data_IF_482070588184
#
_entry.id   IF_482070588184
#
_cell.length_a   1.000
_cell.length_b   1.000
_cell.length_c   1.000
_cell.angle_alpha   90.00
_cell.angle_beta   90.00
_cell.angle_gamma   90.00
#
_symmetry.space_group_name_H-M   'P 1'
#
loop_
_entity.id
_entity.type
_entity.pdbx_description
1 polymer ?
#
# COMPACT_ATOMS: atom_id res chain seq x y z
N UNK A 1 -26.29 -2.97 5.15
CA UNK A 1 -27.02 -3.39 3.59
C UNK A 1 -27.41 -4.68 3.61
N UNK A 2 -26.21 -5.06 4.57
CA UNK A 2 -26.59 -6.76 4.43
C UNK A 2 -25.59 -7.60 3.47
N UNK A 3 -25.45 -7.04 2.49
CA UNK A 3 -24.79 -7.26 1.01
C UNK A 3 -23.49 -7.63 0.91
N UNK A 4 -23.08 -9.23 0.67
CA UNK A 4 -21.90 -10.09 0.15
C UNK A 4 -20.85 -9.81 -0.78
N UNK A 5 -19.75 -10.16 -0.12
CA UNK A 5 -18.58 -9.71 -1.56
C UNK A 5 -17.79 -10.91 -1.23
N UNK A 6 -17.57 -11.21 -2.44
CA UNK A 6 -16.97 -12.61 -2.74
C UNK A 6 -15.72 -12.09 -3.84
N UNK A 7 -14.41 -12.12 -3.69
CA UNK A 7 -13.27 -11.74 -3.98
C UNK A 7 -12.07 -12.87 -4.34
N UNK A 8 -11.56 -12.76 -5.22
CA UNK A 8 -10.86 -13.39 -6.09
C UNK A 8 -9.83 -13.61 -6.98
N UNK A 9 -9.95 -14.62 -8.12
CA UNK A 9 -10.04 -14.75 -9.48
C UNK A 9 -10.53 -15.32 -10.29
N UNK A 10 -10.49 -15.09 -11.99
CA UNK A 10 -11.39 -15.68 -12.97
C UNK A 10 -10.05 -15.36 -14.20
N UNK A 11 -10.25 -16.26 -15.19
CA UNK A 11 -9.82 -16.32 -16.35
C UNK A 11 -10.54 -16.30 -16.97
N UNK A 12 -10.58 -16.14 -18.66
CA UNK A 12 -11.58 -16.55 -19.55
C UNK A 12 -10.21 -17.62 -20.39
N UNK A 13 -11.09 -18.32 -21.36
CA UNK A 13 -10.78 -19.74 -21.73
C UNK A 13 -8.94 -19.72 -22.40
N UNK A 14 -8.66 -18.68 -22.76
CA UNK A 14 -6.84 -17.97 -23.06
C UNK A 14 -6.40 -17.23 -22.77
N UNK A 15 -6.72 -16.88 -21.60
CA UNK A 15 -6.20 -15.10 -21.25
C UNK A 15 -5.83 -15.26 -19.74
N UNK A 16 -5.09 -14.54 -19.16
CA UNK A 16 -4.00 -14.77 -17.93
C UNK A 16 -5.87 -14.66 -16.85
N UNK A 17 -4.90 -14.97 -15.73
CA UNK A 17 -6.05 -14.53 -14.75
C UNK A 17 -6.06 -13.04 -13.72
N UNK A 18 -7.05 -12.59 -13.74
CA UNK A 18 -7.40 -11.63 -13.47
C UNK A 18 -8.48 -11.31 -11.74
N UNK A 19 -7.85 -10.08 -11.21
CA UNK A 19 -9.39 -10.29 -10.15
C UNK A 19 -10.10 -9.93 -10.22
N UNK A 20 -10.81 -10.66 -9.63
CA UNK A 20 -12.70 -11.01 -9.57
C UNK A 20 -13.41 -10.48 -8.27
N UNK A 21 -14.44 -9.73 -8.39
CA UNK A 21 -15.16 -9.48 -7.36
C UNK A 21 -16.61 -10.06 -7.73
N UNK A 22 -17.44 -10.22 -6.93
CA UNK A 22 -18.67 -10.33 -6.71
C UNK A 22 -19.91 -9.79 -5.64
N UNK A 23 -20.40 -9.02 -6.19
CA UNK A 23 -21.36 -8.79 -4.67
C UNK A 23 -23.13 -9.39 -5.01
N UNK A 24 -24.04 -9.71 -3.52
CA UNK A 24 -24.91 -10.59 -4.00
C UNK A 24 -25.75 -9.65 -2.84
N UNK A 25 -26.80 -9.91 -2.94
CA UNK A 25 -27.61 -9.20 -2.03
C UNK A 25 -27.85 -10.64 -0.92
N UNK A 26 -29.66 -9.91 -0.17
CA UNK A 26 -28.70 -11.23 1.15
C UNK A 26 -29.49 -12.07 0.94
N UNK A 27 -30.35 -11.99 0.06
CA UNK A 27 -31.19 -13.64 -0.74
C UNK A 27 -30.00 -14.37 -1.58
N UNK A 28 -28.85 -14.03 -1.66
CA UNK A 28 -27.80 -14.82 -2.19
C UNK A 28 -28.01 -14.60 -4.24
N UNK A 29 -29.24 -13.50 -4.23
CA UNK A 29 -29.04 -13.09 -5.90
C UNK A 29 -27.53 -12.13 -6.15
N UNK A 30 -27.12 -12.10 -7.37
CA UNK A 30 -26.33 -10.93 -7.47
C UNK A 30 -27.00 -9.55 -7.68
N UNK A 31 -26.21 -8.47 -6.76
CA UNK A 31 -26.34 -7.22 -6.68
C UNK A 31 -26.23 -6.43 -8.30
N UNK A 32 -26.79 -5.91 -9.04
CA UNK A 32 -26.57 -5.23 -10.05
C UNK A 32 -26.65 -3.85 -10.22
N UNK A 33 -26.68 -3.70 -8.71
CA UNK A 33 -26.04 -2.51 -8.99
C UNK A 33 -24.96 -2.09 -8.25
N UNK A 34 -24.11 -3.04 -8.62
CA UNK A 34 -22.71 -3.26 -8.14
C UNK A 34 -21.91 -2.92 -9.66
N UNK A 35 -21.46 -2.56 -10.37
CA UNK A 35 -20.46 -2.58 -11.87
C UNK A 35 -21.61 -2.90 -12.64
N UNK A 36 -22.62 -3.04 -12.48
CA UNK A 36 -23.83 -2.95 -13.72
C UNK A 36 -24.26 -4.30 -13.27
N UNK A 37 -23.63 -5.14 -13.84
CA UNK A 37 -24.29 -6.88 -13.66
C UNK A 37 -23.73 -7.71 -12.61
N UNK A 38 -23.33 -6.94 -11.49
CA UNK A 38 -22.79 -7.64 -10.00
C UNK A 38 -21.83 -8.21 -9.44
N UNK A 39 -21.04 -7.93 -10.72
CA UNK A 39 -19.53 -8.42 -10.93
C UNK A 39 -18.07 -7.37 -11.65
N UNK A 40 -17.37 -7.42 -11.23
CA UNK A 40 -15.90 -6.96 -11.65
C UNK A 40 -14.66 -7.90 -12.12
N UNK A 41 -14.01 -7.39 -13.08
CA UNK A 41 -12.68 -7.65 -12.98
C UNK A 41 -11.93 -7.04 -13.68
N UNK A 42 -10.67 -6.76 -12.77
CA UNK A 42 -9.25 -5.96 -13.03
C UNK A 42 -8.15 -6.92 -13.11
N UNK A 43 -7.78 -5.93 -14.59
CA UNK A 43 -6.43 -6.82 -15.13
C UNK A 43 -5.50 -5.47 -14.39
N UNK A 44 -4.71 -6.04 -13.90
CA UNK A 44 -3.04 -5.65 -13.88
C UNK A 44 -2.07 -5.84 -14.68
N UNK A 45 -1.83 -6.94 -14.58
CA UNK A 45 -0.52 -7.72 -15.06
C UNK A 45 -1.05 -9.05 -15.79
N UNK A 46 0.01 -10.21 -15.87
CA UNK A 46 -0.61 -11.24 -16.38
C UNK A 46 -1.12 -12.06 -15.87
N UNK A 47 -1.34 -12.13 -14.59
CA UNK A 47 -1.70 -12.89 -13.22
C UNK A 47 -1.97 -12.55 -11.94
N UNK A 48 -3.26 -12.12 -12.38
CA UNK A 48 -3.61 -11.02 -10.22
C UNK A 48 -4.53 -11.43 -9.50
N UNK A 49 -4.56 -11.99 -8.46
CA UNK A 49 -4.66 -12.93 -7.47
C UNK A 49 -5.19 -11.96 -6.23
N UNK A 50 -6.86 -12.25 -6.10
CA UNK A 50 -6.83 -11.28 -4.91
C UNK A 50 -7.23 -12.27 -3.62
N UNK A 51 -6.49 -12.51 -2.19
CA UNK A 51 -6.30 -13.21 -1.74
C UNK A 51 -7.49 -12.70 -0.31
N UNK A 52 -7.36 -11.63 0.04
CA UNK A 52 -8.41 -11.26 1.22
C UNK A 52 -8.72 -9.69 0.70
N UNK A 53 -10.22 -9.93 0.97
CA UNK A 53 -10.79 -8.30 0.50
C UNK A 53 -11.66 -7.99 1.84
N UNK A 54 -11.41 -6.13 2.36
CA UNK A 54 -12.26 -6.03 3.19
C UNK A 54 -13.26 -4.70 3.07
N UNK A 55 -14.56 -4.32 3.90
CA UNK A 55 -14.95 -3.04 3.43
C UNK A 55 -14.89 -1.94 4.37
N UNK A 56 -14.22 -0.95 4.32
CA UNK A 56 -14.05 0.32 4.54
C UNK A 56 -15.52 0.84 5.17
N UNK A 57 -15.46 1.91 6.41
CA UNK A 57 -16.05 1.97 6.89
C UNK A 57 -16.93 2.85 5.97
N UNK A 58 -16.79 3.72 5.01
CA UNK A 58 -17.20 4.94 3.96
C UNK A 58 -18.05 3.67 2.82
N UNK A 59 -17.90 2.19 2.77
CA UNK A 59 -18.18 1.26 1.85
C UNK A 59 -17.22 1.10 0.73
N UNK A 60 -16.42 2.08 0.54
CA UNK A 60 -14.72 1.48 -0.09
C UNK A 60 -14.65 -0.26 0.09
N UNK A 61 -14.10 -0.84 -1.12
CA UNK A 61 -14.02 -1.90 -1.01
C UNK A 61 -12.39 -2.03 -1.40
N UNK A 62 -11.75 -2.83 -0.81
CA UNK A 62 -10.04 -3.03 -0.69
C UNK A 62 -10.31 -4.59 -1.17
N UNK A 63 -9.17 -4.70 -2.19
CA UNK A 63 -8.81 -6.22 -2.05
C UNK A 63 -6.86 -6.53 -2.00
N UNK A 64 -6.63 -7.07 -1.09
CA UNK A 64 -4.91 -7.79 -1.90
C UNK A 64 -4.81 -9.00 -2.19
N UNK A 65 -3.88 -8.70 -2.92
CA UNK A 65 -3.19 -9.94 -2.95
C UNK A 65 -1.50 -10.46 -4.21
N UNK A 66 -1.71 -10.36 -5.47
CA UNK A 66 -0.91 -10.45 -5.96
C UNK A 66 -1.19 -9.85 -7.74
N UNK A 67 -0.17 -9.33 -8.38
CA UNK A 67 0.18 -9.13 -9.23
C UNK A 67 1.26 -9.63 -10.24
N UNK A 68 1.31 -10.21 -11.31
CA UNK A 68 2.50 -10.86 -11.39
C UNK A 68 2.56 -11.08 -12.96
N UNK A 69 4.10 -10.83 -13.16
CA UNK A 69 4.62 -10.24 -14.91
C UNK A 69 5.40 -10.71 -14.97
N UNK A 70 6.06 -11.24 -16.00
CA UNK A 70 7.17 -12.39 -16.59
C UNK A 70 7.76 -13.20 -15.50
N UNK A 71 7.02 -13.68 -14.57
CA UNK A 71 7.43 -14.61 -13.52
C UNK A 71 7.18 -14.63 -11.97
N UNK A 72 7.00 -12.60 -12.45
CA UNK A 72 7.59 -11.86 -10.74
C UNK A 72 6.17 -11.07 -9.73
N UNK A 73 6.20 -11.53 -9.17
CA UNK A 73 5.17 -11.40 -8.27
C UNK A 73 5.49 -9.97 -7.39
N UNK A 74 4.63 -9.02 -7.68
CA UNK A 74 4.39 -7.88 -6.47
C UNK A 74 3.26 -7.93 -5.55
N UNK A 75 3.30 -7.27 -4.32
CA UNK A 75 2.26 -7.10 -3.91
C UNK A 75 0.67 -6.46 -4.37
N UNK A 76 -0.51 -6.78 -4.93
CA UNK A 76 -1.40 -5.85 -5.57
C UNK A 76 -2.54 -5.39 -4.40
N UNK A 77 -2.69 -4.04 -4.23
CA UNK A 77 -3.86 -3.84 -2.89
C UNK A 77 -4.78 -2.67 -4.03
N UNK A 78 -5.87 -3.27 -4.29
CA UNK A 78 -6.97 -2.58 -5.09
C UNK A 78 -7.82 -1.80 -4.25
N UNK A 79 -8.38 -0.79 -4.68
CA UNK A 79 -9.38 0.24 -3.73
C UNK A 79 -10.35 0.32 -4.87
N UNK A 80 -11.73 -0.32 -4.45
CA UNK A 80 -12.78 0.31 -5.42
C UNK A 80 -14.22 1.01 -4.96
N UNK A 81 -14.63 1.67 -5.43
CA UNK A 81 -15.79 2.47 -5.15
C UNK A 81 -17.09 1.47 -4.50
N UNK A 82 -18.64 2.36 -3.32
CA UNK A 82 -19.02 1.09 -3.17
C UNK A 82 -19.54 0.65 -4.57
N UNK A 83 -20.25 1.36 -5.85
CA UNK A 83 -20.12 1.14 -6.92
C UNK A 83 -19.62 -0.23 -7.99
N UNK A 84 -18.43 -0.48 -7.20
CA UNK A 84 -17.74 -1.46 -8.28
C UNK A 84 -16.88 -0.28 -9.22
N UNK A 85 -16.92 0.79 -9.04
CA UNK A 85 -16.10 1.60 -10.26
C UNK A 85 -14.22 1.51 -9.37
N UNK A 86 -13.59 1.99 -10.12
CA UNK A 86 -12.24 1.75 -9.27
C UNK A 86 -12.05 2.93 -8.76
N UNK A 87 -11.47 3.18 -7.62
CA UNK A 87 -11.15 4.55 -6.70
C UNK A 87 -9.91 5.27 -7.02
N UNK A 88 -10.17 5.99 -8.33
CA UNK A 88 -8.87 6.67 -8.70
C UNK A 88 -7.80 7.49 -7.27
N UNK A 89 -8.61 7.65 -6.69
CA UNK A 89 -7.70 8.49 -5.37
C UNK A 89 -6.75 7.45 -4.43
N UNK A 90 -6.88 6.25 -4.87
CA UNK A 90 -5.76 5.41 -4.24
C UNK A 90 -4.68 4.71 -5.07
N UNK A 91 -3.55 5.22 -4.49
CA UNK A 91 -2.28 4.60 -5.34
C UNK A 91 -2.63 5.30 -6.41
N UNK A 92 -2.05 4.77 -7.65
CA UNK A 92 -2.03 5.09 -9.24
C UNK A 92 -3.41 4.55 -9.35
N UNK A 93 -4.36 5.09 -9.91
CA UNK A 93 -5.49 4.96 -10.61
C UNK A 93 -6.21 3.75 -9.51
N UNK A 94 -6.26 3.79 -8.49
CA UNK A 94 -6.91 2.53 -7.48
C UNK A 94 -6.07 1.29 -7.25
N UNK A 95 -5.10 1.18 -8.07
CA UNK A 95 -4.09 0.55 -7.35
C UNK A 95 -2.57 0.23 -6.63
N UNK A 96 -2.51 -0.23 -5.86
CA UNK A 96 -0.83 -0.10 -5.44
C UNK A 96 -0.14 -1.66 -5.95
N UNK A 97 0.91 -1.24 -6.53
CA UNK A 97 2.25 -2.09 -6.38
C UNK A 97 2.96 -2.21 -5.88
N UNK A 98 3.51 -3.36 -4.54
CA UNK A 98 4.54 -2.70 -3.44
C UNK A 98 5.67 -4.28 -4.11
N UNK A 99 6.50 -3.81 -4.89
CA UNK A 99 8.03 -4.78 -4.56
C UNK A 99 8.55 -4.80 -3.49
N UNK A 100 8.79 -5.37 -2.48
CA UNK A 100 9.43 -5.90 -0.99
C UNK A 100 10.95 -6.81 -1.27
N UNK A 101 10.78 -7.46 -1.95
CA UNK A 101 11.79 -8.26 -2.78
C UNK A 101 12.00 -8.56 -4.35
N UNK A 102 12.80 -8.67 -4.62
CA UNK A 102 13.41 -8.34 -6.30
C UNK A 102 12.37 -9.87 -7.01
N UNK A 103 12.14 -10.79 -6.47
CA UNK A 103 12.01 -12.47 -6.61
C UNK A 103 10.38 -12.38 -6.73
N UNK A 104 9.70 -12.21 -5.34
CA UNK A 104 8.37 -12.06 -5.46
C UNK A 104 8.01 -10.97 -3.83
N UNK A 105 6.53 -11.07 -3.76
CA UNK A 105 6.39 -9.94 -2.85
C UNK A 105 4.60 -10.13 -3.13
N UNK A 106 4.21 -11.31 -1.97
CA UNK A 106 2.30 -11.80 -2.04
C UNK A 106 1.97 -11.49 -0.72
N UNK A 107 0.60 -10.67 -0.97
CA UNK A 107 -0.36 -10.27 0.03
C UNK A 107 -1.24 -11.40 0.59
N UNK A 108 -1.32 -11.73 1.57
CA UNK A 108 -2.06 -12.67 1.95
C UNK A 108 -2.82 -12.28 2.77
N UNK A 109 -2.84 -11.25 3.28
CA UNK A 109 -4.20 -10.45 4.04
C UNK A 109 -3.57 -9.13 4.24
N UNK A 110 -5.22 -8.31 4.49
CA UNK A 110 -5.40 -7.09 4.98
C UNK A 110 -5.89 -7.35 5.66
N UNK A 111 -5.98 -5.90 7.01
CA UNK A 111 -7.22 -5.73 7.93
C UNK A 111 -7.07 -3.81 8.16
N UNK A 112 -7.87 -3.64 8.36
CA UNK A 112 -7.95 -1.89 8.35
C UNK A 112 -7.45 -1.96 9.90
N UNK A 113 -6.72 -1.13 10.33
CA UNK A 113 -6.13 -0.65 11.74
C UNK A 113 -7.38 -0.08 12.96
N UNK A 114 -6.76 0.16 13.90
CA UNK A 114 -8.03 1.12 14.57
C UNK A 114 -7.49 2.82 14.74
N UNK A 115 -6.38 2.85 13.80
CA UNK A 115 -6.26 4.19 13.45
C UNK A 115 -6.60 4.84 11.97
N UNK A 116 -7.54 3.76 11.27
CA UNK A 116 -8.13 4.04 9.77
C UNK A 116 -7.23 3.67 8.67
N UNK A 117 -5.54 2.38 9.47
CA UNK A 117 -4.94 2.87 8.20
C UNK A 117 -4.91 0.85 7.86
N UNK A 118 -4.56 0.79 6.71
CA UNK A 118 -4.29 -0.84 6.37
C UNK A 118 -3.01 -1.15 6.34
N UNK A 119 -3.21 -2.47 7.25
CA UNK A 119 -1.89 -3.47 7.42
C UNK A 119 -2.09 -4.47 6.41
N UNK A 120 -1.29 -4.49 5.55
CA UNK A 120 -1.22 -6.00 5.06
C UNK A 120 0.10 -6.56 5.66
N UNK A 121 -0.46 -8.12 5.42
CA UNK A 121 0.49 -9.15 6.06
C UNK A 121 0.89 -10.07 4.85
N UNK A 122 1.67 -10.73 4.67
CA UNK A 122 1.97 -11.75 3.16
C UNK A 122 3.72 -12.29 3.57
N UNK A 123 4.12 -12.53 2.27
CA UNK A 123 5.56 -12.71 2.14
C UNK A 123 6.35 -12.36 1.07
N UNK A 124 7.58 -12.56 1.27
CA UNK A 124 8.32 -12.17 -0.08
C UNK A 124 9.54 -13.04 0.04
N UNK A 125 10.49 -12.65 -0.88
CA UNK A 125 11.45 -13.65 -1.16
C UNK A 125 11.77 -14.93 -2.34
N UNK A 126 12.05 -15.94 -2.32
CA UNK A 126 12.16 -17.14 -3.11
C UNK A 126 12.31 -18.45 -2.27
N UNK A 127 11.59 -19.34 -2.41
CA UNK A 127 11.47 -20.70 -1.93
C UNK A 127 13.47 -21.00 -2.46
N UNK A 128 14.17 -21.71 -0.92
CA UNK A 128 13.71 -22.22 0.33
C UNK A 128 13.71 -20.33 1.26
N UNK A 129 14.04 -18.99 0.62
CA UNK A 129 14.26 -18.04 1.50
C UNK A 129 13.15 -17.12 1.45
N UNK A 130 11.97 -17.66 1.61
CA UNK A 130 10.71 -16.86 1.76
C UNK A 130 10.73 -16.07 3.24
N UNK A 131 10.80 -14.95 3.20
CA UNK A 131 10.21 -14.51 4.89
C UNK A 131 9.23 -13.54 4.65
N UNK A 132 8.61 -13.75 6.04
CA UNK A 132 7.32 -13.01 6.48
C UNK A 132 7.55 -11.43 6.15
N UNK A 133 6.58 -10.68 5.72
CA UNK A 133 6.71 -9.40 5.85
C UNK A 133 5.06 -8.37 5.86
N UNK A 134 5.26 -7.35 6.90
CA UNK A 134 4.10 -6.94 7.02
C UNK A 134 4.66 -5.37 6.80
N UNK A 135 2.98 -4.87 5.59
CA UNK A 135 3.34 -3.39 5.21
C UNK A 135 2.06 -2.87 5.97
N UNK A 136 2.33 -1.77 6.16
CA UNK A 136 1.41 -0.24 6.68
C UNK A 136 1.10 0.28 5.73
N UNK A 137 -0.38 1.09 5.32
CA UNK A 137 -0.46 1.70 4.17
C UNK A 137 -1.17 2.92 4.82
N UNK A 138 -0.81 3.77 4.34
CA UNK A 138 -1.20 5.14 4.85
C UNK A 138 -1.97 5.38 3.72
N UNK A 139 -3.61 5.04 3.90
CA UNK A 139 -4.72 5.17 3.11
C UNK A 139 -5.55 6.54 3.24
N UNK A 140 -5.60 7.37 4.37
CA UNK A 140 -6.19 8.61 4.40
C UNK A 140 -5.26 9.34 4.86
N UNK A 141 -4.76 10.85 4.65
CA UNK A 141 -3.90 11.26 5.46
C UNK A 141 -4.92 12.60 5.75
N UNK A 142 -5.92 12.44 6.71
CA UNK A 142 -6.29 13.74 7.34
C UNK A 142 -5.71 14.27 7.75
N UNK A 143 -4.76 15.63 7.42
CA UNK A 143 -4.50 16.25 8.25
C UNK A 143 -4.15 17.53 7.49
N UNK A 144 -4.14 18.45 8.05
CA UNK A 144 -3.68 19.97 7.99
C UNK A 144 -2.31 19.79 7.27
N UNK A 145 -3.01 20.03 5.70
CA UNK A 145 -2.01 21.01 4.98
C UNK A 145 -0.78 20.30 4.11
N UNK A 146 -0.73 18.80 3.66
CA UNK A 146 0.16 18.49 2.86
C UNK A 146 -0.92 18.27 1.55
N UNK A 147 -0.89 19.13 -0.02
CA UNK A 147 -1.77 18.77 -0.77
C UNK A 147 -0.47 17.50 -1.50
N UNK A 148 -0.29 16.51 -0.39
CA UNK A 148 -0.18 15.50 -1.12
C UNK A 148 -1.00 14.65 -1.69
N UNK A 149 -2.39 15.09 -1.58
CA UNK A 149 -3.54 14.80 -2.59
C UNK A 149 -2.95 14.34 -3.86
N UNK A 150 -3.66 12.75 -3.77
CA UNK A 150 -3.12 12.08 -4.95
C UNK A 150 -1.87 11.37 -5.18
N UNK A 151 -1.95 9.81 -4.79
CA UNK A 151 -0.37 8.94 -5.54
C UNK A 151 0.82 9.39 -4.55
N UNK A 152 1.01 9.68 -3.31
CA UNK A 152 1.92 9.34 -2.68
C UNK A 152 2.19 8.27 -2.03
N UNK A 153 2.67 6.89 -2.41
CA UNK A 153 2.68 5.75 -1.43
C UNK A 153 4.38 6.70 -1.02
N UNK A 154 4.19 6.47 0.42
CA UNK A 154 5.31 6.39 1.19
C UNK A 154 5.39 5.08 1.72
N UNK A 155 6.68 4.00 1.22
CA UNK A 155 7.06 3.06 1.62
C UNK A 155 8.36 3.23 2.12
N UNK A 156 8.29 2.24 3.02
CA UNK A 156 9.28 1.80 4.30
C UNK A 156 9.83 0.89 4.26
N UNK A 157 10.75 0.33 3.76
CA UNK A 157 11.24 -1.37 4.09
C UNK A 157 12.86 -1.57 4.28
N UNK A 158 13.32 -2.53 4.96
CA UNK A 158 12.27 -3.64 5.80
C UNK A 158 11.72 -2.81 7.36
N UNK A 159 11.09 -3.28 7.50
CA UNK A 159 10.40 -2.71 8.94
C UNK A 159 9.48 -3.89 9.63
N UNK A 160 10.17 -4.58 10.42
CA UNK A 160 11.51 -3.92 11.85
C UNK A 160 12.75 -3.93 10.33
N UNK A 161 13.48 -3.47 11.12
CA UNK A 161 14.72 -3.11 10.61
C UNK A 161 16.04 -3.08 11.77
N UNK A 162 17.18 -3.38 11.46
CA UNK A 162 18.58 -3.39 11.98
C UNK A 162 19.53 -2.59 11.29
N UNK A 163 19.90 -2.44 10.36
CA UNK A 163 20.51 -1.33 9.81
C UNK A 163 20.15 0.06 8.93
N UNK A 164 19.55 -0.48 8.08
CA UNK A 164 18.62 0.47 6.97
C UNK A 164 16.76 0.37 7.05
N UNK A 165 16.86 1.51 6.60
CA UNK A 165 15.35 1.21 5.65
C UNK A 165 15.57 2.31 4.32
N UNK A 166 14.38 1.49 3.51
CA UNK A 166 14.42 2.25 2.02
C UNK A 166 13.43 3.11 2.28
N UNK A 167 13.00 4.31 1.69
CA UNK A 167 12.12 5.09 1.73
C UNK A 167 12.08 5.23 0.68
N UNK A 168 10.59 5.06 0.09
CA UNK A 168 10.22 5.21 -1.40
C UNK A 168 9.03 6.34 -1.53
N UNK A 169 8.87 7.25 -2.47
CA UNK A 169 7.48 8.13 -2.13
C UNK A 169 8.06 8.68 -3.76
N UNK A 170 6.50 9.46 -3.68
CA UNK A 170 6.32 9.99 -5.28
C UNK A 170 5.74 11.71 -5.21
N UNK A 171 6.77 12.11 -5.79
CA UNK A 171 6.71 13.75 -5.78
C UNK A 171 5.85 14.15 -7.44
N UNK A 172 4.78 15.13 -7.31
CA UNK A 172 3.54 15.75 -7.86
C UNK A 172 4.45 16.76 -8.99
N UNK A 173 5.17 17.77 -8.09
CA UNK A 173 5.88 18.47 -8.41
C UNK A 173 7.21 19.08 -7.75
N UNK A 174 7.97 19.85 -7.96
CA UNK A 174 9.07 19.92 -7.04
C UNK A 174 8.99 20.23 -5.66
N UNK A 175 9.72 19.40 -5.08
CA UNK A 175 9.58 19.85 -3.52
C UNK A 175 10.85 20.17 -2.42
N UNK A 176 10.94 20.94 -1.59
CA UNK A 176 12.13 20.89 -0.91
C UNK A 176 11.57 19.76 0.20
N UNK A 177 12.59 18.63 0.67
CA UNK A 177 12.56 17.84 1.30
C UNK A 177 13.49 17.26 2.98
N UNK A 178 12.82 17.82 4.00
CA UNK A 178 13.87 17.33 5.09
C UNK A 178 13.57 16.14 5.95
N UNK A 179 14.68 15.13 6.21
CA UNK A 179 14.02 13.97 6.47
C UNK A 179 15.28 13.47 8.06
N UNK A 180 14.25 13.07 8.92
CA UNK A 180 14.94 13.22 10.68
C UNK A 180 14.45 11.81 11.15
N UNK A 181 15.18 11.14 11.84
CA UNK A 181 15.07 10.10 12.79
C UNK A 181 14.81 10.50 14.13
N UNK A 182 13.67 10.42 14.76
CA UNK A 182 13.29 11.30 16.06
C UNK A 182 12.71 9.63 17.06
N UNK A 183 12.99 9.95 17.89
CA UNK A 183 12.36 9.35 19.09
C UNK A 183 10.95 9.01 19.31
N UNK A 184 10.22 8.42 20.44
CA UNK A 184 8.46 8.49 20.97
C UNK A 184 8.48 9.98 21.33
N UNK A 185 9.23 10.80 22.14
CA UNK A 185 9.35 11.55 22.95
C UNK A 185 9.41 12.61 21.97
N UNK A 186 9.89 12.61 20.76
CA UNK A 186 9.66 13.61 19.54
C UNK A 186 11.50 13.95 19.62
N UNK A 187 12.43 13.48 20.61
CA UNK A 187 13.73 13.73 20.25
C UNK A 187 14.25 13.45 19.19
N UNK A 188 15.61 14.61 18.51
CA UNK A 188 15.82 14.35 17.19
C UNK A 188 16.89 12.86 17.84
N UNK A 189 17.32 11.63 16.86
CA UNK A 189 18.33 10.62 16.88
C UNK A 189 19.19 10.85 15.97
N UNK A 190 18.75 11.55 14.50
CA UNK A 190 19.69 11.40 13.63
C UNK A 190 18.67 12.40 12.19
N UNK A 191 19.47 13.23 11.92
CA UNK A 191 19.36 14.13 10.10
C UNK A 191 19.65 13.73 9.45
N UNK A 192 18.63 12.75 8.73
CA UNK A 192 19.28 12.61 7.42
C UNK A 192 19.64 13.68 6.02
N UNK A 193 18.78 14.96 6.17
CA UNK A 193 18.48 15.68 4.97
C UNK A 193 17.75 16.92 5.65
N UNK A 194 18.14 18.05 5.00
CA UNK A 194 17.78 19.46 5.14
C UNK A 194 17.37 19.90 4.09
N UNK A 195 15.72 20.27 3.65
CA UNK A 195 15.58 21.55 2.78
C UNK A 195 16.24 20.85 1.24
N UNK A 196 16.47 19.40 0.92
CA UNK A 196 16.99 19.41 -0.27
C UNK A 196 16.27 19.34 -0.95
N UNK A 197 15.99 19.63 -2.01
CA UNK A 197 15.13 19.66 -3.75
C UNK A 197 15.42 18.49 -4.37
N UNK A 198 13.67 17.79 -4.46
CA UNK A 198 13.84 17.08 -5.38
C UNK A 198 12.86 17.61 -6.42
N UNK A 199 12.92 16.54 -7.70
CA UNK A 199 11.99 17.01 -8.61
C UNK A 199 10.71 15.84 -8.82
N UNK A 200 9.38 16.13 -9.53
CA UNK A 200 8.47 15.43 -9.39
C UNK A 200 9.01 13.82 -10.15
N UNK A 201 8.24 12.76 -9.85
CA UNK A 201 8.49 11.45 -9.81
C UNK A 201 9.15 10.65 -8.58
N UNK A 202 9.17 9.40 -8.55
CA UNK A 202 9.26 8.47 -7.73
C UNK A 202 10.96 8.67 -7.42
N UNK A 203 10.68 8.80 -5.80
CA UNK A 203 12.28 9.13 -5.00
C UNK A 203 12.63 8.33 -4.30
N UNK A 204 13.29 7.46 -3.96
CA UNK A 204 14.05 6.13 -3.41
C UNK A 204 15.29 6.98 -2.85
N UNK A 205 15.32 6.45 -1.56
CA UNK A 205 16.40 6.98 -0.26
C UNK A 205 16.93 6.15 0.45
N UNK A 206 17.91 5.71 0.58
CA UNK A 206 18.27 4.39 1.70
C UNK A 206 19.05 5.41 3.16
N UNK A 207 18.28 4.98 3.98
CA UNK A 207 18.81 5.81 5.39
C UNK A 207 19.22 4.53 6.15
N UNK A 208 20.97 4.92 6.46
CA UNK A 208 21.55 3.88 7.04
C UNK A 208 20.94 4.73 8.59
N UNK A 209 20.63 3.52 9.91
CA UNK A 209 20.04 3.86 11.03
C UNK A 209 21.66 3.76 11.58
N UNK A 210 21.55 4.24 12.80
CA UNK A 210 22.93 4.64 13.75
C UNK A 210 23.72 3.23 14.54
N UNK A 211 24.56 3.30 14.11
CA UNK A 211 24.90 2.25 14.84
C UNK A 211 25.04 1.65 16.34
N UNK A 212 24.55 2.70 16.77
CA UNK A 212 24.06 2.44 18.88
C UNK A 212 22.87 2.55 19.06
N UNK A 213 21.80 2.74 17.77
CA UNK A 213 20.42 2.70 18.25
C UNK A 213 20.07 1.99 18.75
N UNK A 214 19.45 1.93 20.09
CA UNK A 214 18.66 1.10 20.82
C UNK A 214 17.58 -0.02 20.08
N UNK A 215 17.27 -1.22 20.54
CA UNK A 215 15.85 -1.52 20.25
C UNK A 215 15.08 -0.80 20.28
N UNK A 216 13.79 -0.49 19.61
CA UNK A 216 12.63 0.56 20.00
C UNK A 216 11.74 0.91 19.08
N UNK A 217 10.65 1.74 19.06
CA UNK A 217 10.21 2.35 18.17
C UNK A 217 10.27 3.79 18.05
N UNK A 218 11.01 4.25 16.57
CA UNK A 218 11.45 5.07 16.13
C UNK A 218 10.75 5.67 15.24
N UNK A 219 10.53 7.24 14.68
CA UNK A 219 9.83 7.38 13.92
C UNK A 219 10.45 8.77 12.93
N UNK A 220 10.32 8.00 11.09
CA UNK A 220 10.62 8.99 10.25
C UNK A 220 10.03 10.03 10.28
N UNK A 221 10.43 11.52 10.47
CA UNK A 221 10.03 12.28 10.18
C UNK A 221 10.04 12.97 8.42
N UNK A 222 9.37 13.32 7.76
CA UNK A 222 9.60 13.73 6.40
C UNK A 222 8.66 14.88 6.46
N UNK A 223 9.28 16.24 6.23
CA UNK A 223 9.12 17.39 6.12
C UNK A 223 8.87 18.28 5.17
N UNK A 224 8.41 19.24 4.25
CA UNK A 224 8.44 19.90 3.00
C UNK A 224 7.67 21.76 3.80
N UNK A 225 7.93 22.23 2.90
CA UNK A 225 7.60 23.91 3.37
C UNK A 225 6.29 23.68 3.57
N UNK A 226 5.32 22.85 3.46
CA UNK A 226 3.83 22.82 3.34
C UNK A 226 3.40 21.56 4.59
N UNK A 227 4.04 20.73 5.28
CA UNK A 227 3.62 19.47 5.21
C UNK A 227 4.75 18.78 6.07
N UNK A 228 4.71 17.74 6.76
CA UNK A 228 5.04 16.95 7.81
C UNK A 228 4.50 15.49 7.82
N UNK A 229 4.96 14.51 7.91
CA UNK A 229 4.65 13.57 7.89
C UNK A 229 5.68 12.31 8.89
N UNK A 230 5.23 11.51 9.75
CA UNK A 230 5.53 10.82 10.56
C UNK A 230 5.47 9.20 10.57
N UNK A 231 6.57 8.77 10.48
CA UNK A 231 6.20 7.00 10.11
C UNK A 231 7.13 5.93 10.86
N UNK A 232 6.12 5.64 11.88
CA UNK A 232 7.21 4.19 12.70
C UNK A 232 7.66 3.54 12.03
N UNK A 233 9.13 3.24 12.49
CA UNK A 233 10.15 2.09 12.40
C UNK A 233 10.25 1.24 13.49
N UNK A 234 10.35 -0.12 13.24
CA UNK A 234 11.00 -0.63 14.24
C UNK A 234 12.30 -1.42 14.37
#
# INVERSE_FOLDING_TARGET
>A
DNKIIASGYSSDFDSDTDISIARFNPDGSLDYSFSGDGTLRTDIAEDDHSWQSLIQPDGKIITAGQSKQDGFAKMAIVRYNPDGSMDTTFGIEGIIELEIDTLQSIASSIILGPDGKLLVGGSAGSDPDNDFCLVKILTDIEVGILDFNQANQIIIYPNPTKEYVKLSFTLKQSENISLSLINMDGSLVKNYMQNVSYNPGICNEFLHLPSEIASGIYYLLIETENAKVSIAIN
#
